data_IF_665765977249
#
_entry.id   IF_665765977249
#
_cell.length_a   1.000
_cell.length_b   1.000
_cell.length_c   1.000
_cell.angle_alpha   90.00
_cell.angle_beta   90.00
_cell.angle_gamma   90.00
#
_symmetry.space_group_name_H-M   'P 1'
#
loop_
_entity.id
_entity.type
_entity.pdbx_description
1 polymer ?
#
# COMPACT_ATOMS: atom_id res chain seq x y z
N UNK A 1 -13.97 -2.14 -29.14
CA UNK A 1 -13.02 -2.31 -30.06
C UNK A 1 -13.41 -0.78 -30.52
N UNK A 2 -12.31 -0.12 -31.19
CA UNK A 2 -13.09 1.35 -31.89
C UNK A 2 -13.02 0.71 -33.57
N UNK A 3 -13.32 1.69 -34.60
CA UNK A 3 -13.70 1.55 -35.63
C UNK A 3 -12.22 1.09 -36.38
N UNK A 4 -10.97 1.47 -35.60
CA UNK A 4 -9.68 1.13 -36.19
C UNK A 4 -9.18 0.04 -35.42
N UNK A 5 -9.74 -0.76 -34.45
CA UNK A 5 -9.52 -2.16 -33.84
C UNK A 5 -8.61 -1.43 -32.58
N UNK A 6 -8.30 -0.45 -32.13
CA UNK A 6 -7.85 -0.16 -30.67
C UNK A 6 -8.34 -0.87 -29.72
N UNK A 7 -7.36 -0.97 -28.77
CA UNK A 7 -7.95 -1.97 -27.54
C UNK A 7 -8.50 -0.19 -26.95
N UNK A 8 -9.65 -0.26 -25.93
CA UNK A 8 -9.66 0.68 -25.09
C UNK A 8 -9.43 0.40 -23.79
N UNK A 9 -8.42 1.35 -23.23
CA UNK A 9 -7.34 0.86 -22.24
C UNK A 9 -7.95 1.05 -21.42
N UNK A 10 -9.27 1.86 -20.95
CA UNK A 10 -10.16 1.91 -20.04
C UNK A 10 -10.81 0.81 -19.94
N UNK A 11 -11.73 0.22 -20.92
CA UNK A 11 -12.28 -1.05 -20.90
C UNK A 11 -11.46 -2.19 -20.05
N UNK A 12 -10.68 -2.62 -20.90
CA UNK A 12 -9.72 -3.39 -20.25
C UNK A 12 -9.28 -3.71 -18.72
N UNK A 13 -8.54 -2.20 -18.57
CA UNK A 13 -8.44 -1.71 -17.07
C UNK A 13 -9.88 -2.26 -16.06
N UNK A 14 -11.09 -1.83 -16.43
CA UNK A 14 -12.23 -2.33 -16.16
C UNK A 14 -12.29 -3.79 -16.02
N UNK A 15 -12.29 -4.70 -17.16
CA UNK A 15 -12.55 -5.94 -16.73
C UNK A 15 -11.68 -6.59 -16.56
N UNK A 16 -10.46 -5.89 -16.08
CA UNK A 16 -9.53 -6.30 -15.07
C UNK A 16 -9.86 -6.10 -13.77
N UNK A 17 -9.86 -5.03 -13.52
CA UNK A 17 -10.66 -4.91 -12.08
C UNK A 17 -11.52 -5.78 -11.78
N UNK A 18 -12.89 -6.07 -12.48
CA UNK A 18 -13.61 -6.75 -12.09
C UNK A 18 -12.85 -8.80 -11.74
N UNK A 19 -12.18 -8.73 -13.41
CA UNK A 19 -11.26 -10.36 -12.67
C UNK A 19 -11.19 -10.17 -11.13
N UNK A 20 -9.87 -9.58 -10.97
CA UNK A 20 -9.73 -9.31 -9.36
C UNK A 20 -10.55 -9.19 -8.64
N UNK A 21 -11.24 -8.74 -8.70
CA UNK A 21 -12.57 -8.22 -7.43
C UNK A 21 -13.53 -9.42 -7.35
N UNK A 22 -13.75 -10.58 -8.83
CA UNK A 22 -14.19 -11.67 -8.50
C UNK A 22 -12.98 -12.79 -7.68
N UNK A 23 -11.86 -12.93 -8.24
CA UNK A 23 -10.82 -13.78 -7.84
C UNK A 23 -10.28 -13.46 -6.12
N UNK A 24 -10.81 -12.42 -5.81
CA UNK A 24 -10.94 -11.94 -4.49
C UNK A 24 -11.77 -12.55 -3.69
N UNK A 25 -12.91 -12.53 -4.09
CA UNK A 25 -14.32 -13.06 -3.95
C UNK A 25 -14.22 -14.02 -3.93
N UNK A 26 -13.41 -15.02 -4.64
CA UNK A 26 -13.53 -16.39 -4.75
C UNK A 26 -12.54 -17.20 -4.01
N UNK A 27 -11.19 -16.32 -3.54
CA UNK A 27 -10.33 -16.76 -2.65
C UNK A 27 -10.68 -16.98 -0.72
N UNK A 28 -11.85 -16.55 -0.60
CA UNK A 28 -12.30 -16.99 0.32
C UNK A 28 -11.99 -15.92 1.50
N UNK A 29 -12.58 -14.73 2.02
CA UNK A 29 -12.49 -14.32 3.52
C UNK A 29 -11.82 -14.81 4.10
N UNK A 30 -10.23 -14.41 4.72
CA UNK A 30 -9.64 -15.12 5.80
C UNK A 30 -10.41 -14.68 7.15
N UNK A 31 -10.54 -15.85 7.95
CA UNK A 31 -11.25 -15.62 9.32
C UNK A 31 -10.10 -14.98 10.13
N UNK A 32 -10.82 -14.25 11.18
CA UNK A 32 -10.31 -13.00 11.82
C UNK A 32 -9.30 -14.14 12.78
N UNK A 33 -10.21 -15.47 13.85
CA UNK A 33 -9.57 -16.34 13.80
C UNK A 33 -8.82 -17.12 14.08
N UNK A 34 -8.16 -17.30 12.50
CA UNK A 34 -7.46 -18.07 11.83
C UNK A 34 -5.80 -17.18 12.10
N UNK A 35 -5.86 -16.23 11.46
CA UNK A 35 -4.76 -14.75 11.41
C UNK A 35 -3.39 -14.94 12.85
N UNK A 36 -2.26 -14.33 12.56
CA UNK A 36 -1.31 -14.19 13.84
C UNK A 36 -1.86 -13.54 14.22
N UNK A 37 -1.07 -13.34 15.73
CA UNK A 37 -1.27 -12.54 16.07
C UNK A 37 -0.86 -10.68 16.06
N UNK A 38 0.56 -10.88 15.48
CA UNK A 38 0.98 -9.80 14.77
C UNK A 38 0.91 -9.39 13.56
N UNK A 39 -0.53 -10.16 12.59
CA UNK A 39 -0.61 -9.19 11.49
C UNK A 39 -1.62 -8.28 11.43
N UNK A 40 -0.92 -7.28 10.74
CA UNK A 40 -1.49 -5.95 10.54
C UNK A 40 -2.72 -5.52 9.82
N UNK A 41 -3.80 -5.18 10.18
CA UNK A 41 -5.35 -4.84 10.00
C UNK A 41 -5.65 -3.44 9.28
N UNK A 42 -6.23 -3.24 8.61
CA UNK A 42 -6.81 -1.43 8.41
C UNK A 42 -8.39 -2.03 8.73
N UNK A 43 -8.81 -1.22 9.64
CA UNK A 43 -10.14 -0.94 10.25
C UNK A 43 -10.24 -0.10 10.34
N UNK A 44 -11.77 0.10 9.49
CA UNK A 44 -12.46 0.91 9.36
C UNK A 44 -13.69 1.42 10.37
N UNK A 45 -13.77 2.69 11.11
CA UNK A 45 -14.90 2.64 11.61
C UNK A 45 -16.34 3.11 11.51
N UNK A 46 -17.48 2.12 11.55
CA UNK A 46 -18.44 2.95 10.84
C UNK A 46 -19.13 1.70 9.58
N UNK A 47 -18.31 0.47 9.94
CA UNK A 47 -18.50 -0.40 8.61
C UNK A 47 -18.17 0.07 7.30
N UNK A 48 -18.60 -0.75 6.94
CA UNK A 48 -18.27 -0.90 4.88
C UNK A 48 -18.67 0.54 4.25
N UNK A 49 -19.66 1.38 4.99
CA UNK A 49 -19.72 2.72 4.75
C UNK A 49 -18.85 3.47 5.01
N UNK A 50 -17.67 3.91 5.93
CA UNK A 50 -17.05 4.48 6.14
C UNK A 50 -15.64 4.00 5.41
N UNK A 51 -15.42 2.82 4.71
CA UNK A 51 -14.57 2.23 3.39
C UNK A 51 -15.29 3.14 2.03
N UNK A 52 -16.05 3.19 2.04
CA UNK A 52 -16.76 4.07 0.60
C UNK A 52 -16.67 5.36 0.69
N UNK A 53 -16.89 6.00 2.15
CA UNK A 53 -16.66 7.63 2.28
C UNK A 53 -15.31 7.53 2.15
N UNK A 54 -13.92 7.15 2.11
CA UNK A 54 -12.57 7.47 1.90
C UNK A 54 -12.36 8.21 3.47
N UNK A 55 -13.03 7.40 4.41
CA UNK A 55 -12.75 7.58 6.27
C UNK A 55 -11.24 6.83 6.29
N UNK A 56 -10.31 7.63 6.95
CA UNK A 56 -8.99 6.92 7.12
C UNK A 56 -8.79 5.77 8.71
N UNK A 57 -8.56 4.47 7.96
CA UNK A 57 -8.30 3.62 8.57
C UNK A 57 -7.47 3.76 9.57
N UNK A 58 -7.93 3.18 10.64
CA UNK A 58 -6.40 2.65 11.97
C UNK A 58 -6.09 1.41 11.85
N UNK A 59 -4.64 1.08 11.15
CA UNK A 59 -3.49 0.17 11.09
C UNK A 59 -3.45 -0.40 12.83
N UNK A 60 -4.05 -1.58 12.95
CA UNK A 60 -3.83 -2.25 14.41
C UNK A 60 -3.02 -3.37 13.85
N UNK A 61 -2.58 -4.61 14.90
CA UNK A 61 -2.17 -5.35 14.80
C UNK A 61 -3.84 -5.98 15.51
N UNK A 62 -3.85 -7.74 14.70
CA UNK A 62 -4.45 -8.47 15.31
C UNK A 62 -4.91 -8.09 17.35
N UNK A 63 -3.33 -8.33 17.59
CA UNK A 63 -3.75 -8.58 19.22
C UNK A 63 -4.10 -6.79 19.38
N UNK A 64 -3.99 -5.91 18.90
CA UNK A 64 -4.76 -4.40 19.60
C UNK A 64 -6.13 -4.24 19.11
N UNK A 65 -6.26 -4.35 17.77
CA UNK A 65 -7.77 -4.89 17.88
C UNK A 65 -8.31 -6.08 18.53
N UNK A 66 -8.14 -7.08 19.17
CA UNK A 66 -8.55 -7.54 20.37
C UNK A 66 -8.42 -6.49 21.83
N UNK A 67 -7.98 -5.95 21.78
CA UNK A 67 -7.78 -5.25 23.11
C UNK A 67 -8.92 -4.68 22.80
N UNK A 68 -9.07 -3.60 21.86
CA UNK A 68 -10.22 -2.19 21.45
C UNK A 68 -11.14 -2.77 21.64
N UNK A 69 -11.55 -4.52 20.86
CA UNK A 69 -13.10 -5.04 21.17
C UNK A 69 -13.13 -5.18 22.43
N UNK A 70 -12.42 -5.83 23.58
CA UNK A 70 -12.80 -6.24 24.83
C UNK A 70 -13.07 -5.08 25.49
N UNK A 71 -12.51 -3.83 25.15
CA UNK A 71 -12.10 -2.49 26.53
C UNK A 71 -13.28 -1.92 25.89
N UNK A 72 -14.09 -2.24 24.53
CA UNK A 72 -15.99 -1.53 24.55
C UNK A 72 -15.15 -0.35 23.81
N UNK A 73 -13.83 0.03 23.07
CA UNK A 73 -13.30 1.39 22.31
C UNK A 73 -14.01 0.58 20.60
N UNK A 74 -14.32 -0.19 20.40
CA UNK A 74 -14.33 -0.47 19.17
C UNK A 74 -15.46 -2.14 19.11
N UNK A 75 -16.65 -1.30 18.12
CA UNK A 75 -17.62 -2.28 18.32
C UNK A 75 -17.55 -3.89 16.96
N UNK A 76 -17.74 -4.86 16.84
CA UNK A 76 -17.02 -5.54 16.00
C UNK A 76 -18.17 -5.86 14.95
N UNK A 77 -19.59 -5.41 15.46
CA UNK A 77 -20.26 -5.22 14.36
C UNK A 77 -20.47 -3.47 13.59
N UNK A 78 -19.95 -3.03 13.99
CA UNK A 78 -19.76 -1.24 13.33
C UNK A 78 -18.12 -1.01 12.77
N UNK A 79 -17.45 -2.37 12.55
CA UNK A 79 -15.80 -2.12 12.02
C UNK A 79 -15.83 -2.92 10.78
N UNK A 80 -14.93 -2.38 9.57
CA UNK A 80 -15.31 -3.28 8.61
C UNK A 80 -13.26 -3.35 8.64
N UNK A 81 -13.16 -4.53 8.76
CA UNK A 81 -11.65 -5.23 8.59
C UNK A 81 -10.91 -5.60 7.70
N UNK A 82 -9.64 -5.79 7.09
CA UNK A 82 -9.03 -5.90 6.30
C UNK A 82 -7.44 -6.13 6.45
N UNK A 83 -7.16 -7.04 5.81
CA UNK A 83 -5.61 -7.19 5.88
C UNK A 83 -4.85 -6.42 4.93
N UNK A 84 -4.12 -5.79 5.95
CA UNK A 84 -3.18 -4.72 5.77
C UNK A 84 -1.70 -5.43 4.83
N UNK A 85 -2.26 -4.36 3.02
CA UNK A 85 -1.05 -4.86 2.02
C UNK A 85 -0.24 -3.43 2.79
N UNK A 86 1.41 -3.65 3.06
CA UNK A 86 1.98 -2.25 3.35
C UNK A 86 2.65 -2.65 2.16
N UNK A 87 3.05 -1.15 1.71
CA UNK A 87 3.23 -0.85 0.44
C UNK A 87 4.90 0.05 1.02
N UNK A 88 6.01 0.03 0.57
CA UNK A 88 7.58 0.80 0.93
C UNK A 88 7.90 1.10 -0.45
N UNK A 89 8.12 2.44 -0.57
CA UNK A 89 8.87 3.10 -1.56
C UNK A 89 10.05 2.26 -1.52
N UNK A 90 10.62 1.98 -2.74
CA UNK A 90 12.09 1.56 -3.47
C UNK A 90 12.42 2.60 -4.03
N UNK A 91 13.60 2.85 -3.53
CA UNK A 91 14.99 3.47 -4.35
C UNK A 91 15.83 2.80 -4.88
N UNK A 92 16.05 3.71 -6.19
CA UNK A 92 16.94 2.80 -6.95
C UNK A 92 17.93 4.01 -8.03
N UNK A 93 18.99 3.30 -8.60
CA UNK A 93 19.91 4.02 -9.21
C UNK A 93 19.14 5.04 -10.42
N UNK A 94 18.24 4.79 -10.93
CA UNK A 94 17.16 5.59 -11.79
C UNK A 94 16.82 6.78 -11.14
N UNK A 95 16.32 6.72 -9.99
CA UNK A 95 15.46 7.36 -9.34
C UNK A 95 17.15 8.78 -8.76
N UNK A 96 18.28 8.35 -8.75
CA UNK A 96 19.22 9.37 -8.27
C UNK A 96 19.73 10.12 -9.92
N UNK A 97 19.32 9.15 -11.59
CA UNK A 97 19.35 9.94 -12.07
C UNK A 97 18.15 10.88 -12.68
N UNK A 98 16.98 10.72 -12.10
CA UNK A 98 15.95 11.54 -12.25
C UNK A 98 16.39 12.97 -11.74
N UNK A 99 17.23 12.70 -10.53
CA UNK A 99 17.47 14.28 -9.86
C UNK A 99 18.37 15.09 -10.07
N UNK A 100 19.52 14.23 -11.13
CA UNK A 100 20.75 14.80 -12.03
C UNK A 100 20.05 15.56 -13.20
N UNK A 101 18.90 14.59 -13.73
CA UNK A 101 18.52 15.07 -14.98
C UNK A 101 17.98 15.98 -14.49
N UNK A 102 16.88 16.80 -13.80
CA UNK A 102 16.04 17.65 -13.58
C UNK A 102 16.49 18.80 -12.94
N UNK A 103 18.01 18.61 -12.57
CA UNK A 103 18.38 19.82 -11.88
C UNK A 103 20.05 20.31 -12.96
N UNK A 104 19.66 19.50 -14.22
CA UNK A 104 20.61 20.10 -15.24
C UNK A 104 19.43 21.00 -15.89
N UNK A 105 17.95 20.28 -16.14
CA UNK A 105 16.90 21.21 -16.88
C UNK A 105 16.93 22.51 -16.46
N UNK A 106 17.12 22.82 -15.15
CA UNK A 106 17.05 24.11 -14.66
C UNK A 106 18.23 24.85 -14.62
N UNK A 107 19.16 24.17 -14.79
CA UNK A 107 20.84 24.94 -14.81
C UNK A 107 20.94 25.28 -15.93
N UNK A 108 20.72 24.89 -17.53
CA UNK A 108 20.87 25.16 -18.75
C UNK A 108 22.01 24.66 -18.89
N UNK A 109 22.71 23.38 -18.41
CA UNK A 109 23.73 22.77 -18.29
C UNK A 109 24.24 22.34 -20.30
N UNK A 110 25.19 22.09 -20.39
CA UNK A 110 25.65 21.44 -21.40
C UNK A 110 24.93 19.87 -21.56
N UNK A 111 24.83 19.53 -22.76
CA UNK A 111 24.54 18.28 -24.06
C UNK A 111 26.03 17.57 -22.48
N UNK A 112 25.36 16.05 -22.59
CA UNK A 112 26.14 15.27 -22.00
C UNK A 112 26.34 15.32 -20.81
N UNK A 113 26.14 16.46 -19.56
CA UNK A 113 26.42 16.37 -18.61
C UNK A 113 26.10 15.27 -17.48
N UNK A 114 25.11 15.08 -17.56
CA UNK A 114 24.13 14.18 -16.83
C UNK A 114 24.72 12.88 -17.38
N UNK A 115 25.02 12.36 -17.94
CA UNK A 115 25.56 11.07 -18.66
C UNK A 115 26.98 11.05 -18.16
N UNK A 116 27.62 11.99 -18.35
CA UNK A 116 29.20 12.20 -17.36
C UNK A 116 29.27 12.35 -15.98
N UNK A 117 28.28 13.04 -15.38
CA UNK A 117 27.95 12.53 -13.95
C UNK A 117 27.61 11.50 -13.62
N UNK A 118 26.27 11.12 -14.33
CA UNK A 118 25.93 9.29 -13.89
C UNK A 118 26.72 8.50 -14.18
N UNK A 119 27.94 8.75 -14.54
CA UNK A 119 28.83 7.44 -15.24
C UNK A 119 30.27 7.34 -13.27
N UNK A 120 30.55 8.74 -13.10
CA UNK A 120 31.25 8.79 -12.01
C UNK A 120 30.51 8.41 -10.68
N UNK A 121 28.96 8.95 -10.49
CA UNK A 121 28.79 8.47 -9.37
C UNK A 121 27.48 6.98 -9.28
N UNK A 122 26.94 6.55 -10.21
CA UNK A 122 26.48 5.50 -10.40
C UNK A 122 26.76 4.25 -9.65
N UNK A 123 28.02 3.71 -9.65
CA UNK A 123 28.50 2.83 -8.64
C UNK A 123 29.10 3.23 -7.48
N UNK A 124 29.33 4.27 -6.92
CA UNK A 124 30.03 5.02 -5.97
C UNK A 124 29.55 4.56 -4.76
N UNK A 125 30.17 4.58 -4.13
CA UNK A 125 29.96 4.00 -2.60
C UNK A 125 29.22 5.12 -1.65
N UNK A 126 29.45 5.62 -1.93
CA UNK A 126 28.15 6.88 -1.57
C UNK A 126 26.85 6.93 -2.22
N UNK A 127 26.37 6.67 -3.35
CA UNK A 127 25.18 6.54 -3.96
C UNK A 127 24.68 5.16 -3.04
N UNK A 128 25.50 4.24 -3.11
CA UNK A 128 24.93 3.24 -2.72
C UNK A 128 24.86 3.33 -1.37
N UNK A 129 25.37 4.02 -0.20
CA UNK A 129 24.91 4.19 0.91
C UNK A 129 23.79 5.07 1.03
N UNK A 130 23.72 6.20 0.21
CA UNK A 130 22.39 7.17 0.17
C UNK A 130 21.27 6.36 -0.11
N UNK A 131 21.40 5.76 -1.05
CA UNK A 131 19.85 4.80 -1.53
C UNK A 131 19.85 3.76 0.02
N UNK A 132 20.63 3.32 0.48
CA UNK A 132 20.94 2.03 1.55
C UNK A 132 19.48 3.04 2.98
N UNK A 133 20.50 4.55 2.90
CA UNK A 133 19.90 5.67 3.92
C UNK A 133 18.14 5.58 3.58
N UNK A 134 18.10 5.95 2.35
CA UNK A 134 16.49 6.80 1.77
C UNK A 134 15.42 5.04 2.05
N UNK A 135 15.81 4.23 1.61
CA UNK A 135 15.06 2.39 1.57
C UNK A 135 15.18 2.19 3.33
N UNK A 136 16.43 2.77 3.53
CA UNK A 136 16.04 2.60 5.25
C UNK A 136 14.42 3.58 5.96
N UNK A 137 14.97 4.56 5.49
CA UNK A 137 13.91 5.75 5.60
C UNK A 137 12.31 5.36 5.11
N UNK A 138 12.46 5.20 3.76
CA UNK A 138 11.00 4.62 3.55
C UNK A 138 10.31 3.65 4.10
N UNK A 139 11.05 2.64 4.85
CA UNK A 139 10.46 2.07 5.37
C UNK A 139 10.04 2.05 6.83
N UNK A 140 9.94 3.18 7.27
CA UNK A 140 9.37 3.95 8.64
C UNK A 140 8.49 4.61 8.24
N UNK A 141 8.15 5.22 6.93
CA UNK A 141 6.94 5.76 6.37
C UNK A 141 6.09 4.88 5.62
N UNK A 142 6.11 3.71 5.75
CA UNK A 142 5.51 2.71 5.13
C UNK A 142 4.12 3.27 4.56
N UNK A 143 2.87 2.91 3.81
CA UNK A 143 1.83 3.18 3.37
C UNK A 143 1.52 1.88 3.36
N UNK A 144 -0.35 1.43 3.63
CA UNK A 144 -0.94 0.79 3.93
C UNK A 144 -2.12 0.74 2.66
N UNK A 145 -2.57 -0.24 2.07
CA UNK A 145 -3.27 -0.68 1.34
C UNK A 145 -4.59 -1.82 2.12
N UNK A 146 -5.66 -1.33 1.63
CA UNK A 146 -6.45 -2.61 1.95
C UNK A 146 -6.50 -3.80 0.95
N UNK A 147 -6.23 -4.96 1.57
CA UNK A 147 -6.52 -6.16 1.03
C UNK A 147 -6.97 -7.01 0.95
N UNK A 148 -7.77 -8.05 1.63
CA UNK A 148 -8.76 -8.99 1.75
C UNK A 148 -9.45 -8.24 2.72
N UNK A 149 -10.87 -8.29 2.78
CA UNK A 149 -11.70 -8.25 3.97
C UNK A 149 -11.68 -9.63 4.62
N UNK A 150 -11.29 -9.34 5.67
CA UNK A 150 -11.82 -9.75 7.19
C UNK A 150 -12.77 -10.75 7.72
N UNK A 151 -13.56 -12.01 7.66
CA UNK A 151 -14.65 -11.92 8.30
C UNK A 151 -14.18 -12.20 9.69
N UNK A 152 -15.31 -11.54 10.62
CA UNK A 152 -14.88 -11.69 11.93
C UNK A 152 -15.91 -12.03 12.48
N UNK A 153 -15.09 -13.17 12.91
CA UNK A 153 -15.98 -14.33 13.40
C UNK A 153 -15.88 -14.55 15.27
N UNK A 154 -14.88 -13.67 15.58
CA UNK A 154 -14.62 -13.72 16.85
C UNK A 154 -15.71 -13.54 17.76
N UNK A 155 -16.66 -13.90 18.83
CA UNK A 155 -17.78 -13.38 19.71
C UNK A 155 -17.12 -13.00 20.95
N UNK A 156 -16.79 -11.61 19.94
CA UNK A 156 -16.54 -10.91 21.65
C UNK A 156 -17.76 -10.81 22.47
N UNK A 157 -17.78 -10.96 23.76
CA UNK A 157 -18.79 -10.83 24.43
C UNK A 157 -18.70 -9.54 25.13
N UNK A 158 -19.67 -8.44 24.43
CA UNK A 158 -19.72 -7.49 25.39
C UNK A 158 -19.66 -7.81 27.02
N UNK A 159 -19.21 -7.41 27.97
CA UNK A 159 -19.27 -7.41 29.52
C UNK A 159 -20.43 -6.28 29.60
N UNK A 160 -21.88 -6.88 29.70
CA UNK A 160 -22.62 -6.11 30.07
C UNK A 160 -22.39 -5.22 31.79
#
# INVERSE_FOLDING_TARGET
>A
MDEYGRFDLKECANALSEVIAKAKEKAGMPKFSELSSDRELMVYTGGECAYTLGCTPDVLTKDELLKELRNGWKNARDIAVYLAEKNIAQFDEDDIQSIVENVMESAEQYEDWDEAMMADIRDSAETKAFLQYLNGRAEAHATYDAGLRVKMDCEVRNRE
#
